data_IF_510004688297
#
_entry.id   IF_510004688297
#
_cell.length_a   1.000
_cell.length_b   1.000
_cell.length_c   1.000
_cell.angle_alpha   90.00
_cell.angle_beta   90.00
_cell.angle_gamma   90.00
#
_symmetry.space_group_name_H-M   'P 1'
#
loop_
_entity.id
_entity.type
_entity.pdbx_description
1 polymer ?
#
# COMPACT_ATOMS: atom_id res chain seq x y z
N UNK A 1 -14.53 -3.57 4.33
CA UNK A 1 -14.44 -4.45 3.15
C UNK A 1 -13.20 -5.59 3.62
N UNK A 2 -13.35 -6.67 3.47
CA UNK A 2 -13.16 -7.95 3.92
C UNK A 2 -11.62 -8.24 3.32
N UNK A 3 -10.23 -7.98 3.93
CA UNK A 3 -9.14 -7.88 3.07
C UNK A 3 -7.93 -9.67 3.56
N UNK A 4 -9.01 -10.59 4.38
CA UNK A 4 -8.37 -11.96 4.25
C UNK A 4 -8.14 -12.69 3.07
N UNK A 5 -9.29 -12.74 1.93
CA UNK A 5 -8.89 -13.50 0.40
C UNK A 5 -8.01 -12.74 -0.07
N UNK A 6 -7.16 -11.58 0.13
CA UNK A 6 -6.00 -10.66 -0.21
C UNK A 6 -4.48 -11.34 0.50
N UNK A 7 -4.90 -10.71 1.33
CA UNK A 7 -4.17 -11.50 2.92
C UNK A 7 -3.36 -13.09 2.70
N UNK A 8 -4.48 -13.68 2.59
CA UNK A 8 -3.99 -15.18 1.81
C UNK A 8 -3.45 -15.51 0.44
N UNK A 9 -3.92 -14.87 -0.28
CA UNK A 9 -3.20 -15.04 -1.46
C UNK A 9 -1.39 -14.43 -1.30
N UNK A 10 -1.40 -13.41 -0.94
CA UNK A 10 0.14 -12.89 -0.41
C UNK A 10 0.67 -13.59 0.76
N UNK A 11 0.49 -13.96 1.11
CA UNK A 11 0.78 -15.40 2.59
C UNK A 11 1.27 -16.39 1.73
N UNK A 12 0.58 -17.07 0.23
CA UNK A 12 0.89 -18.15 0.18
C UNK A 12 2.17 -17.79 -1.32
N UNK A 13 2.42 -16.40 -1.51
CA UNK A 13 3.54 -15.92 -2.85
C UNK A 13 4.53 -15.66 -1.32
N UNK A 14 4.33 -15.55 -0.45
CA UNK A 14 5.31 -14.98 0.51
C UNK A 14 6.25 -16.52 1.07
N UNK A 15 5.19 -17.59 1.21
CA UNK A 15 5.73 -19.22 1.24
C UNK A 15 6.97 -19.34 0.36
N UNK A 16 7.08 -19.13 -0.64
CA UNK A 16 7.65 -19.05 -1.63
C UNK A 16 8.99 -18.39 -1.58
N UNK A 17 9.04 -17.38 -0.89
CA UNK A 17 9.91 -16.16 -0.87
C UNK A 17 11.31 -16.20 0.53
N UNK A 18 12.11 -15.97 -0.02
CA UNK A 18 13.25 -16.38 1.68
C UNK A 18 12.92 -15.58 2.51
N UNK A 19 12.56 -16.26 3.76
CA UNK A 19 12.37 -15.86 5.19
C UNK A 19 13.18 -15.20 5.61
N UNK A 20 13.03 -13.92 6.14
CA UNK A 20 13.76 -13.17 7.03
C UNK A 20 14.38 -14.24 8.42
N UNK A 21 15.68 -13.66 8.60
CA UNK A 21 15.93 -14.33 10.40
C UNK A 21 15.08 -13.29 11.15
N UNK A 22 14.97 -14.42 12.10
CA UNK A 22 14.10 -13.96 12.98
C UNK A 22 14.47 -12.45 14.13
N UNK A 23 15.80 -12.33 14.38
CA UNK A 23 16.39 -10.96 14.26
C UNK A 23 16.03 -9.46 14.08
N UNK A 24 15.94 -10.20 12.72
CA UNK A 24 15.37 -8.87 11.51
C UNK A 24 13.80 -8.61 11.63
N UNK A 25 13.07 -9.71 11.37
CA UNK A 25 11.36 -10.06 11.78
C UNK A 25 11.47 -8.94 13.36
N UNK A 26 11.99 -9.01 14.60
CA UNK A 26 12.04 -8.83 15.71
C UNK A 26 12.20 -7.48 15.93
N UNK A 27 13.45 -6.94 14.73
CA UNK A 27 13.32 -5.66 14.98
C UNK A 27 12.70 -4.81 14.10
N UNK A 28 12.05 -5.05 12.52
CA UNK A 28 11.29 -4.75 11.76
C UNK A 28 9.74 -5.06 12.75
N UNK A 29 9.51 -5.73 13.61
CA UNK A 29 8.02 -5.71 14.16
C UNK A 29 8.31 -4.92 15.39
N UNK A 30 9.19 -4.35 16.00
CA UNK A 30 9.69 -3.10 17.10
C UNK A 30 9.68 -1.89 16.64
N UNK A 31 10.04 -1.77 14.93
CA UNK A 31 10.37 -0.28 14.94
C UNK A 31 9.60 -0.28 12.94
N UNK A 32 8.58 -0.95 13.56
CA UNK A 32 7.54 -0.76 12.50
C UNK A 32 6.77 0.52 12.23
N UNK A 33 6.58 0.41 14.09
CA UNK A 33 5.82 1.87 13.55
C UNK A 33 7.32 3.63 13.56
N UNK A 34 8.30 3.70 13.67
CA UNK A 34 9.01 4.46 12.83
C UNK A 34 9.09 4.09 11.80
N UNK A 35 8.74 3.27 10.83
CA UNK A 35 9.37 3.20 9.54
C UNK A 35 7.13 3.46 8.82
N UNK A 36 6.46 3.46 9.50
CA UNK A 36 5.67 4.03 9.22
C UNK A 36 5.31 5.68 9.29
N UNK A 37 5.94 6.52 10.54
CA UNK A 37 6.51 7.69 10.75
C UNK A 37 7.03 7.94 9.37
N UNK A 38 8.45 7.76 9.24
CA UNK A 38 9.16 7.76 7.76
C UNK A 38 8.87 7.87 6.98
N UNK A 39 7.85 6.78 6.51
CA UNK A 39 7.31 7.22 5.15
C UNK A 39 6.15 8.06 5.18
N UNK A 40 5.56 8.50 6.73
CA UNK A 40 4.49 9.57 6.11
C UNK A 40 5.21 10.96 6.14
N UNK A 41 6.01 10.87 6.87
CA UNK A 41 6.87 12.46 6.67
C UNK A 41 7.57 12.26 5.17
N UNK A 42 8.01 11.20 4.47
CA UNK A 42 8.23 10.96 3.35
C UNK A 42 7.11 11.52 2.39
N UNK A 43 6.21 11.14 2.85
CA UNK A 43 4.75 11.58 1.67
C UNK A 43 4.61 13.17 1.59
N UNK A 44 4.53 13.48 3.04
CA UNK A 44 3.71 14.77 3.21
C UNK A 44 5.19 15.65 2.48
N UNK A 45 6.70 15.13 2.51
CA UNK A 45 7.76 15.91 1.80
C UNK A 45 7.45 15.73 0.40
N UNK A 46 6.83 14.95 -0.01
CA UNK A 46 6.46 14.80 -1.76
C UNK A 46 5.86 15.03 -1.86
N UNK A 47 3.94 15.29 -0.67
CA UNK A 47 3.02 16.21 -1.42
C UNK A 47 3.72 18.09 -1.44
N UNK A 48 4.35 18.50 -0.91
CA UNK A 48 4.83 19.87 -0.71
C UNK A 48 5.75 19.82 -1.81
N UNK A 49 7.21 18.79 -2.03
CA UNK A 49 7.37 19.13 -3.55
C UNK A 49 6.39 19.69 -4.51
N UNK A 50 5.48 18.37 -4.91
CA UNK A 50 4.91 18.01 -5.91
C UNK A 50 3.76 19.89 -5.78
N UNK A 51 3.52 20.25 -4.82
CA UNK A 51 2.52 21.25 -4.97
C UNK A 51 3.52 22.38 -5.56
N UNK A 52 5.10 22.46 -4.80
CA UNK A 52 5.97 23.42 -5.18
C UNK A 52 6.27 23.97 -6.97
N UNK A 53 6.88 22.54 -7.57
CA UNK A 53 7.18 22.34 -8.70
C UNK A 53 6.05 22.21 -9.48
N UNK A 54 5.07 21.69 -8.96
CA UNK A 54 3.54 22.01 -9.49
C UNK A 54 3.05 23.63 -9.98
N UNK A 55 2.64 24.04 -8.83
CA UNK A 55 2.92 25.55 -9.19
C UNK A 55 3.81 26.45 -10.28
N UNK A 56 4.65 26.19 -9.34
CA UNK A 56 5.54 26.84 -10.84
C UNK A 56 5.74 26.54 -11.80
N UNK A 57 5.73 25.19 -12.44
CA UNK A 57 5.42 24.67 -13.70
C UNK A 57 3.99 25.31 -14.30
N UNK A 58 3.00 25.11 -13.57
CA UNK A 58 1.75 25.40 -14.47
C UNK A 58 1.73 27.36 -14.38
N UNK A 59 1.91 27.94 -13.59
CA UNK A 59 2.39 29.23 -14.02
C UNK A 59 3.11 29.60 -15.37
N UNK A 60 4.27 28.98 -15.37
CA UNK A 60 4.93 28.94 -16.53
C UNK A 60 4.22 28.87 -18.11
N UNK A 61 3.62 27.67 -17.95
CA UNK A 61 2.95 27.57 -18.99
C UNK A 61 1.55 28.23 -19.24
N UNK A 62 0.85 29.05 -18.18
CA UNK A 62 -0.52 29.78 -17.93
C UNK A 62 0.03 30.94 -19.08
N UNK A 63 1.54 31.29 -18.49
CA UNK A 63 2.35 32.61 -18.58
C UNK A 63 2.64 32.47 -20.19
N UNK A 64 2.58 31.31 -21.03
CA UNK A 64 3.18 31.01 -22.33
C UNK A 64 1.74 31.36 -23.31
N UNK A 65 0.54 31.56 -22.65
CA UNK A 65 -0.80 31.71 -23.23
C UNK A 65 -1.64 30.05 -23.45
N UNK A 66 -1.28 29.73 -22.46
CA UNK A 66 -1.78 27.53 -22.67
C UNK A 66 -2.46 27.39 -21.03
N UNK A 67 -3.93 28.36 -20.62
CA UNK A 67 -4.15 28.22 -19.60
C UNK A 67 -4.90 27.29 -19.44
N UNK A 68 -5.36 26.87 -20.67
CA UNK A 68 -5.90 25.16 -20.83
C UNK A 68 -5.32 24.24 -20.10
N UNK A 69 -3.96 24.20 -20.38
CA UNK A 69 -2.98 23.07 -20.05
C UNK A 69 -2.67 23.03 -19.15
N UNK A 70 -2.24 24.66 -18.37
CA UNK A 70 -2.15 24.45 -16.97
C UNK A 70 -3.00 24.27 -16.12
N UNK A 71 -4.39 24.94 -15.85
CA UNK A 71 -5.47 23.69 -15.40
C UNK A 71 -5.96 22.54 -15.45
N UNK A 72 -5.33 21.70 -16.57
CA UNK A 72 -5.29 20.35 -16.88
C UNK A 72 -4.53 19.78 -16.00
N UNK A 73 -3.01 20.58 -16.03
CA UNK A 73 -2.04 19.64 -14.99
C UNK A 73 -2.31 20.31 -13.15
N UNK A 74 -3.05 20.81 -13.05
CA UNK A 74 -3.18 21.38 -11.48
C UNK A 74 -4.56 20.16 -11.54
N UNK A 75 -5.65 19.65 -12.19
CA UNK A 75 -6.65 19.07 -11.58
C UNK A 75 -5.83 17.63 -11.60
N UNK A 76 -4.18 17.26 -12.51
CA UNK A 76 -3.83 16.03 -12.02
C UNK A 76 -2.96 16.38 -10.46
N UNK A 77 -2.41 17.14 -10.14
CA UNK A 77 -1.05 17.31 -9.21
C UNK A 77 -2.51 17.35 -7.49
N UNK A 78 -3.40 17.50 -7.97
CA UNK A 78 -4.30 17.52 -6.89
C UNK A 78 -4.45 16.49 -6.70
N UNK A 79 -5.11 15.69 -7.80
CA UNK A 79 -5.48 14.04 -7.96
C UNK A 79 -4.36 13.39 -7.05
N UNK A 80 -3.22 13.35 -7.51
CA UNK A 80 -1.93 12.78 -6.60
C UNK A 80 -1.75 13.56 -5.11
N UNK A 81 -2.00 14.57 -5.06
CA UNK A 81 -1.72 14.95 -3.48
C UNK A 81 -2.73 14.87 -2.54
N UNK A 82 -4.35 14.69 -2.77
CA UNK A 82 -5.01 13.78 -2.49
C UNK A 82 -4.87 12.35 -2.30
N UNK A 83 -4.47 11.46 -2.86
CA UNK A 83 -4.44 10.33 -2.57
C UNK A 83 -2.76 10.37 -1.57
N UNK A 84 -1.82 10.71 -1.87
CA UNK A 84 -0.66 10.87 -0.97
C UNK A 84 -1.21 11.14 0.46
N UNK A 85 -2.22 12.45 0.33
CA UNK A 85 -2.16 12.84 2.26
C UNK A 85 -2.90 11.73 2.32
N UNK A 86 -4.27 10.75 1.69
CA UNK A 86 -5.23 10.18 1.98
C UNK A 86 -4.54 8.80 2.84
N UNK A 87 -2.90 8.35 2.13
CA UNK A 87 -2.11 7.32 2.92
C UNK A 87 -1.57 7.76 3.81
N UNK A 88 -0.70 8.95 3.77
CA UNK A 88 -0.10 9.17 4.91
C UNK A 88 -0.95 9.34 6.53
N UNK A 89 -1.95 10.08 5.97
CA UNK A 89 -3.48 9.82 7.17
C UNK A 89 -3.52 8.26 7.80
N UNK A 90 -3.50 7.43 7.09
CA UNK A 90 -3.59 6.10 7.10
C UNK A 90 -2.35 5.50 7.94
N UNK A 91 -1.22 5.96 7.30
CA UNK A 91 -0.36 5.29 7.79
C UNK A 91 0.31 6.02 9.35
N UNK A 92 -0.32 7.40 9.58
CA UNK A 92 -0.25 7.83 11.07
C UNK A 92 -1.20 7.49 11.87
N UNK A 93 -2.19 6.59 11.07
CA UNK A 93 -3.29 6.10 12.36
C UNK A 93 -3.24 4.90 12.36
N UNK A 94 -1.94 4.20 12.01
CA UNK A 94 -1.34 3.11 12.29
C UNK A 94 -0.68 2.78 12.99
N UNK A 95 0.41 4.40 13.37
CA UNK A 95 1.39 4.35 14.29
C UNK A 95 0.66 4.02 15.73
N UNK A 96 -0.55 4.58 16.48
CA UNK A 96 -0.61 4.01 17.73
C UNK A 96 -0.99 2.66 17.67
N UNK A 97 -1.81 2.00 17.03
CA UNK A 97 -1.79 0.28 17.12
C UNK A 97 -0.72 0.00 16.83
N UNK A 98 0.14 0.00 15.64
CA UNK A 98 1.45 -0.62 15.56
C UNK A 98 2.40 -0.11 16.81
N UNK A 99 2.24 0.72 17.77
CA UNK A 99 3.07 0.38 18.92
C UNK A 99 2.51 -0.36 19.60
N UNK A 100 1.06 -1.05 20.24
CA UNK A 100 0.98 -1.31 20.73
C UNK A 100 0.61 -2.95 20.41
N UNK A 101 1.74 -3.39 19.31
CA UNK A 101 1.92 -4.84 18.29
C UNK A 101 0.20 -5.42 17.86
N UNK A 102 -0.48 -4.38 17.35
CA UNK A 102 -1.95 -5.06 17.65
C UNK A 102 -2.03 -5.49 16.07
N UNK A 103 -2.54 -6.48 15.49
CA UNK A 103 -3.30 -6.77 14.74
C UNK A 103 -4.06 -5.59 13.78
N UNK A 104 -4.37 -4.94 14.61
CA UNK A 104 -5.75 -3.52 13.77
C UNK A 104 -4.59 -2.65 13.59
N UNK A 105 -3.26 -2.53 13.75
CA UNK A 105 -2.05 -1.72 13.58
C UNK A 105 -1.48 -2.32 12.08
N UNK A 106 -1.30 -3.61 12.39
CA UNK A 106 -0.64 -4.35 10.98
C UNK A 106 -1.37 -4.25 9.90
N UNK A 107 -2.58 -4.62 10.17
CA UNK A 107 -3.76 -4.10 8.40
C UNK A 107 -4.32 -2.64 8.60
N UNK A 108 -4.19 -1.86 9.20
CA UNK A 108 -3.88 -0.31 8.61
C UNK A 108 -2.46 -0.28 8.11
N UNK A 109 -1.25 -0.45 8.22
CA UNK A 109 -0.39 -0.87 7.04
C UNK A 109 -0.55 -1.05 5.85
N UNK A 110 -1.00 -2.21 6.45
CA UNK A 110 -1.20 -3.07 5.09
C UNK A 110 -2.06 -2.11 4.06
N UNK A 111 -3.61 -1.77 4.57
CA UNK A 111 -4.09 -0.55 3.58
C UNK A 111 -3.57 0.75 3.12
N UNK A 112 -2.46 1.20 4.28
CA UNK A 112 -1.68 2.13 3.64
C UNK A 112 -0.69 1.43 2.31
N UNK A 113 -0.41 0.29 2.58
CA UNK A 113 0.69 0.02 1.29
C UNK A 113 -0.36 -0.17 -0.12
N UNK A 114 -1.72 -0.89 0.38
CA UNK A 114 -2.73 -1.00 -0.59
C UNK A 114 -3.12 -0.03 -1.47
N UNK A 115 -3.47 1.04 -0.71
CA UNK A 115 -3.96 2.32 -1.30
C UNK A 115 -2.52 3.02 -1.85
N UNK A 116 -1.29 3.33 -1.79
CA UNK A 116 -0.58 3.86 -2.27
C UNK A 116 0.03 3.27 -3.54
N UNK A 117 -0.37 1.82 -3.50
CA UNK A 117 -0.23 1.20 -4.50
C UNK A 117 -1.09 1.52 -5.72
N UNK A 118 -2.45 1.71 -5.60
CA UNK A 118 -3.31 1.74 -6.28
C UNK A 118 -3.14 3.39 -6.89
N UNK A 119 -3.10 4.45 -5.88
CA UNK A 119 -2.94 5.64 -6.36
C UNK A 119 -1.89 5.77 -7.30
N UNK A 120 -0.67 5.03 -6.82
CA UNK A 120 0.51 5.54 -7.77
C UNK A 120 0.62 4.69 -9.28
N UNK A 121 -0.05 3.60 -9.07
CA UNK A 121 -0.34 2.39 -10.57
C UNK A 121 -1.95 3.38 -11.24
N UNK A 122 -2.49 4.48 -10.75
CA UNK A 122 -3.41 5.21 -11.29
C UNK A 122 -2.84 6.37 -11.68
N UNK A 123 -1.66 7.15 -10.96
CA UNK A 123 -0.89 7.60 -11.33
C UNK A 123 -0.19 7.24 -13.09
N UNK A 124 0.69 6.46 -12.82
CA UNK A 124 1.81 5.82 -13.70
C UNK A 124 0.25 5.78 -15.24
N UNK A 125 -0.90 5.62 -15.00
CA UNK A 125 -1.94 4.88 -16.01
C UNK A 125 -2.47 6.55 -16.63
N UNK A 126 -2.85 7.12 -16.02
CA UNK A 126 -2.92 8.57 -16.35
C UNK A 126 -2.18 9.35 -17.05
N UNK A 127 -0.52 9.30 -16.79
CA UNK A 127 0.02 10.09 -16.77
C UNK A 127 1.05 9.45 -18.16
N UNK A 128 0.80 8.02 -18.79
CA UNK A 128 1.37 7.47 -19.23
C UNK A 128 2.69 7.13 -19.66
N UNK A 129 3.25 7.17 -17.78
CA UNK A 129 4.55 6.78 -17.53
C UNK A 129 4.70 5.05 -17.33
N UNK A 130 5.13 4.42 -18.38
CA UNK A 130 5.16 2.99 -18.15
C UNK A 130 6.49 2.58 -17.47
N UNK A 131 7.26 3.42 -17.61
CA UNK A 131 9.03 3.25 -16.49
C UNK A 131 8.48 3.42 -15.23
N UNK A 132 7.56 3.94 -15.23
CA UNK A 132 6.91 4.13 -13.40
C UNK A 132 7.09 2.72 -12.74
N UNK A 133 5.93 2.52 -13.67
CA UNK A 133 4.87 0.72 -13.22
C UNK A 133 5.67 -0.09 -12.79
N UNK A 134 7.28 -0.42 -13.23
CA UNK A 134 8.35 -1.12 -12.33
C UNK A 134 8.57 -1.16 -11.38
N UNK A 135 8.70 0.51 -11.00
CA UNK A 135 9.25 1.11 -9.56
C UNK A 135 7.72 0.49 -8.93
N UNK A 136 6.78 0.83 -8.87
CA UNK A 136 5.53 1.15 -8.31
C UNK A 136 5.37 -0.17 -8.11
N UNK A 137 5.33 -1.22 -9.07
CA UNK A 137 5.37 -3.12 -8.63
C UNK A 137 6.54 -3.34 -7.77
N UNK A 138 7.49 -2.88 -7.66
CA UNK A 138 8.48 -3.60 -6.87
C UNK A 138 8.11 -2.77 -5.48
N UNK A 139 7.96 -1.47 -5.50
CA UNK A 139 7.88 -0.79 -3.71
C UNK A 139 6.76 -1.33 -3.53
N UNK A 140 5.69 -1.65 -3.87
CA UNK A 140 4.83 -2.51 -3.49
C UNK A 140 4.90 -4.18 -2.51
N UNK A 141 5.64 -4.75 -3.84
CA UNK A 141 5.63 -5.92 -3.55
C UNK A 141 7.19 -6.73 -1.92
N UNK A 142 8.11 -5.13 -2.32
CA UNK A 142 8.95 -4.76 -1.07
C UNK A 142 8.17 -4.75 0.19
N UNK A 143 7.12 -3.64 0.41
CA UNK A 143 6.29 -2.89 1.50
C UNK A 143 5.28 -4.62 2.05
N UNK A 144 4.70 -5.08 0.72
CA UNK A 144 4.04 -6.20 0.81
C UNK A 144 4.79 -7.13 1.76
N UNK A 145 6.10 -7.66 1.08
CA UNK A 145 6.90 -8.76 1.49
C UNK A 145 7.11 -8.69 3.29
N UNK A 146 7.80 -7.04 3.47
CA UNK A 146 8.09 -7.15 4.84
C UNK A 146 6.60 -7.41 5.68
N UNK A 147 5.78 -6.77 5.27
CA UNK A 147 4.41 -6.87 6.10
C UNK A 147 4.33 -8.30 6.58
N UNK A 148 4.09 -9.09 5.43
CA UNK A 148 4.16 -10.86 5.73
C UNK A 148 4.91 -11.25 6.27
N UNK A 149 6.19 -11.05 6.50
CA UNK A 149 7.12 -11.80 7.29
C UNK A 149 6.98 -11.25 9.11
N UNK A 150 6.80 -9.82 8.83
CA UNK A 150 6.41 -9.53 10.60
C UNK A 150 4.75 -9.84 11.31
N UNK A 151 3.67 -10.30 10.29
CA UNK A 151 2.47 -10.72 9.88
C UNK A 151 2.22 -11.24 11.15
N UNK A 152 3.06 -12.62 11.64
CA UNK A 152 2.86 -13.56 12.92
C UNK A 152 3.16 -13.07 13.99
N UNK A 153 4.14 -11.91 14.08
CA UNK A 153 4.30 -10.97 15.50
C UNK A 153 2.78 -10.47 15.83
N UNK A 154 2.25 -9.94 14.93
CA UNK A 154 0.55 -8.95 15.41
C UNK A 154 -0.54 -9.70 15.91
N UNK A 155 0.08 -11.05 14.84
CA UNK A 155 -1.30 -11.98 15.11
C UNK A 155 -1.31 -12.64 16.71
N UNK A 156 -2.53 -12.56 17.55
CA UNK A 156 -2.90 -12.72 18.67
C UNK A 156 -3.09 -14.30 18.76
N UNK A 157 -2.57 -15.27 20.07
CA UNK A 157 -2.97 -16.39 19.61
C UNK A 157 -4.55 -16.90 19.69
N UNK A 158 -5.72 -15.62 19.72
CA UNK A 158 -6.73 -16.02 19.40
C UNK A 158 -7.10 -15.72 17.68
N UNK A 159 -6.66 -14.77 17.11
CA UNK A 159 -6.88 -14.40 15.97
C UNK A 159 -6.20 -15.53 15.21
N UNK A 160 -5.25 -16.30 15.26
CA UNK A 160 -4.38 -17.10 14.90
C UNK A 160 -5.80 -18.70 14.79
N UNK A 161 -6.35 -18.91 15.22
CA UNK A 161 -7.15 -20.02 15.17
C UNK A 161 -8.08 -19.49 14.11
N UNK A 162 -8.72 -18.79 14.06
CA UNK A 162 -9.83 -17.70 13.15
C UNK A 162 -9.31 -17.83 11.67
N UNK A 163 -7.85 -17.37 11.65
CA UNK A 163 -7.21 -17.39 10.10
C UNK A 163 -7.00 -18.94 9.62
N UNK A 164 -6.90 -19.49 10.40
CA UNK A 164 -6.69 -21.04 10.21
C UNK A 164 -8.27 -21.50 9.83
N UNK A 165 -8.96 -21.85 10.43
CA UNK A 165 -10.73 -22.17 10.40
C UNK A 165 -10.92 -21.41 9.14
N UNK A 166 -10.79 -20.09 8.74
CA UNK A 166 -11.33 -19.38 7.73
C UNK A 166 -10.28 -19.78 6.17
N UNK A 167 -9.26 -19.92 5.69
CA UNK A 167 -8.52 -20.53 4.97
C UNK A 167 -8.80 -22.07 4.57
N UNK A 168 -8.80 -22.81 6.04
CA UNK A 168 -9.72 -23.98 5.67
C UNK A 168 -11.11 -23.88 4.67
N UNK A 169 -11.90 -22.96 4.89
CA UNK A 169 -13.29 -23.15 4.59
C UNK A 169 -13.46 -22.45 3.00
N UNK A 170 -12.72 -21.53 2.80
CA UNK A 170 -12.39 -21.03 1.64
C UNK A 170 -11.90 -22.28 0.87
N UNK A 171 -10.37 -22.60 0.51
CA UNK A 171 -9.94 -24.05 -0.30
C UNK A 171 -11.58 -24.98 0.36
N UNK A 172 -12.43 -25.26 0.85
CA UNK A 172 -13.30 -26.51 0.68
C UNK A 172 -14.57 -25.59 -0.22
N UNK A 173 -14.48 -24.86 -1.12
CA UNK A 173 -15.44 -24.20 -1.65
C UNK A 173 -15.48 -24.93 -3.35
N UNK A 174 -15.95 -26.26 -3.20
CA UNK A 174 -15.66 -26.86 -4.59
C UNK A 174 -16.12 -25.82 -5.87
N UNK A 175 -15.20 -26.16 -7.14
CA UNK A 175 -15.27 -25.82 -8.18
C UNK A 175 -16.31 -26.00 -8.61
N UNK A 176 -17.41 -25.59 -8.53
CA UNK A 176 -18.25 -26.21 -9.09
C UNK A 176 -18.76 -24.97 -10.82
N UNK A 177 -18.41 -25.36 -11.61
CA UNK A 177 -19.62 -25.41 -12.73
C UNK A 177 -18.29 -24.70 -14.40
N UNK A 178 -17.81 -26.21 -14.78
CA UNK A 178 -17.28 -26.29 -16.18
C UNK A 178 -17.77 -27.44 -16.52
N UNK A 179 -18.97 -27.75 -16.87
CA UNK A 179 -19.16 -29.40 -17.63
C UNK A 179 -20.59 -28.98 -17.98
N UNK A 180 -21.58 -28.06 -18.98
CA UNK A 180 -22.83 -28.45 -19.63
C UNK A 180 -22.50 -27.73 -20.44
N UNK A 181 -21.91 -28.01 -21.71
CA UNK A 181 -22.83 -27.85 -23.29
C UNK A 181 -22.03 -28.72 -24.07
N UNK A 182 -22.50 -29.58 -23.98
CA UNK A 182 -23.01 -30.81 -25.50
C UNK A 182 -24.46 -30.22 -25.70
#
# INVERSE_FOLDING_TARGET
>A
MNIKPLENKLVELNKGLPKLPKQAVDVLTKYLWIIAIISAVFGILGIVTILGIGTFGASMIADLGYAGSAASLWSNILFGVVGMAAVAVIELMSVGPLKKQSYKGWKLAFYAVMLSFIFSLLGDILSNKLDGLIGTLLSAAIGTYILMQVRNNFIDKKTKKEDTDTNKKENKKPEKTKEEKE
#
